data_IF_907864788363
#
_entry.id   IF_907864788363
#
_cell.length_a   1.000
_cell.length_b   1.000
_cell.length_c   1.000
_cell.angle_alpha   90.00
_cell.angle_beta   90.00
_cell.angle_gamma   90.00
#
_symmetry.space_group_name_H-M   'P 1'
#
loop_
_entity.id
_entity.type
_entity.pdbx_description
1 polymer ?
#
# COMPACT_ATOMS: atom_id res chain seq x y z
N UNK A 1 30.00 -7.91 -8.99
CA UNK A 1 29.39 -7.00 -7.80
C UNK A 1 30.34 -7.24 -6.69
N UNK A 2 30.99 -6.63 -5.71
CA UNK A 2 31.86 -6.72 -4.60
C UNK A 2 31.47 -7.03 -3.36
N UNK A 3 30.11 -8.10 -3.18
CA UNK A 3 29.92 -8.48 -1.79
C UNK A 3 30.66 -9.79 -1.19
N UNK A 4 31.17 -9.62 -0.21
CA UNK A 4 31.80 -11.07 0.19
C UNK A 4 31.04 -12.22 1.02
N UNK A 5 29.54 -11.57 0.91
CA UNK A 5 28.66 -12.56 1.83
C UNK A 5 27.19 -12.04 1.46
N UNK A 6 26.48 -13.50 2.01
CA UNK A 6 24.81 -12.90 1.82
C UNK A 6 24.30 -12.11 2.02
N UNK A 7 24.49 -11.68 3.10
CA UNK A 7 24.19 -10.46 3.59
C UNK A 7 24.48 -9.07 3.24
N UNK A 8 25.51 -9.06 2.81
CA UNK A 8 26.03 -7.73 2.44
C UNK A 8 25.25 -7.87 0.52
N UNK A 9 25.03 -8.89 -0.44
CA UNK A 9 24.93 -8.87 -0.94
C UNK A 9 22.80 -8.42 -1.26
N UNK A 10 22.43 -9.10 0.46
CA UNK A 10 21.12 -8.44 0.12
C UNK A 10 20.56 -7.09 -0.05
N UNK A 11 22.15 -6.72 1.23
CA UNK A 11 21.84 -5.68 1.44
C UNK A 11 22.27 -4.09 -0.22
N UNK A 12 22.88 -4.92 -0.68
CA UNK A 12 22.79 -4.35 -2.14
C UNK A 12 21.76 -4.09 -2.93
N UNK A 13 21.05 -5.21 -3.28
CA UNK A 13 19.47 -5.07 -3.85
C UNK A 13 18.77 -4.63 -3.11
N UNK A 14 19.05 -3.91 -1.77
CA UNK A 14 17.57 -3.49 -1.04
C UNK A 14 18.20 -1.88 -1.14
N UNK A 15 19.48 -1.48 -1.52
CA UNK A 15 20.01 -0.02 -1.55
C UNK A 15 19.25 0.92 -2.99
N UNK A 16 18.17 -0.27 -3.81
CA UNK A 16 18.05 -0.09 -4.90
C UNK A 16 16.38 0.46 -4.69
N UNK A 17 16.13 0.54 -3.95
CA UNK A 17 14.48 0.94 -3.25
C UNK A 17 14.39 1.90 -2.34
N UNK A 18 15.44 2.30 -2.33
CA UNK A 18 15.65 3.74 -1.04
C UNK A 18 15.19 4.95 -1.42
N UNK A 19 14.41 5.00 -2.49
CA UNK A 19 13.64 6.39 -3.15
C UNK A 19 12.19 5.61 -2.60
N UNK A 20 12.10 4.00 -2.50
CA UNK A 20 10.59 3.95 -2.14
C UNK A 20 10.26 2.40 -0.52
N UNK A 21 10.09 4.00 0.09
CA UNK A 21 10.43 3.09 1.61
C UNK A 21 8.92 1.86 1.82
N UNK A 22 7.99 1.99 1.37
CA UNK A 22 6.84 1.40 1.62
C UNK A 22 7.56 -0.28 0.56
N UNK A 23 8.11 -0.53 -0.80
CA UNK A 23 8.78 -1.71 -0.95
C UNK A 23 9.99 -1.85 -0.98
N UNK A 24 11.01 -1.04 -0.20
CA UNK A 24 12.15 -1.21 0.75
C UNK A 24 11.76 -1.98 1.99
N UNK A 25 10.28 -1.62 2.95
CA UNK A 25 10.55 -2.38 3.89
C UNK A 25 9.60 -3.80 3.65
N UNK A 26 8.51 -3.63 2.69
CA UNK A 26 8.17 -5.23 2.11
C UNK A 26 9.28 -6.20 1.62
N UNK A 27 10.66 -5.69 0.85
CA UNK A 27 11.19 -6.48 0.43
C UNK A 27 12.35 -6.78 1.45
N UNK A 28 12.73 -6.09 2.30
CA UNK A 28 13.53 -6.06 3.37
C UNK A 28 12.97 -7.34 4.30
N UNK A 29 12.17 -7.25 4.19
CA UNK A 29 10.88 -8.40 5.19
C UNK A 29 10.80 -9.74 4.92
N UNK A 30 11.00 -9.40 3.78
CA UNK A 30 10.60 -11.06 2.73
C UNK A 30 12.06 -11.82 2.37
N UNK A 31 13.30 -10.43 2.48
CA UNK A 31 14.35 -10.98 2.00
C UNK A 31 15.16 -11.78 3.62
N UNK A 32 14.57 -10.78 4.48
CA UNK A 32 15.31 -11.11 5.85
C UNK A 32 14.49 -12.68 6.30
N UNK A 33 13.13 -12.47 6.14
CA UNK A 33 12.57 -14.15 6.60
C UNK A 33 13.47 -15.38 6.01
N UNK A 34 13.75 -15.48 4.93
CA UNK A 34 14.61 -16.26 4.32
C UNK A 34 15.94 -16.45 4.47
N UNK A 35 16.37 -15.05 4.90
CA UNK A 35 18.04 -15.25 5.20
C UNK A 35 18.05 -15.98 6.98
N UNK A 36 17.38 -15.57 7.22
CA UNK A 36 16.78 -16.21 9.07
C UNK A 36 16.34 -17.63 9.01
N UNK A 37 15.42 -18.10 8.04
CA UNK A 37 15.44 -19.56 7.80
C UNK A 37 16.68 -20.52 6.83
N UNK A 38 17.32 -19.84 6.43
CA UNK A 38 18.09 -20.14 5.90
C UNK A 38 19.41 -20.81 7.33
N UNK A 39 19.86 -19.65 7.89
CA UNK A 39 20.49 -20.03 9.12
C UNK A 39 20.06 -20.66 10.05
N UNK A 40 19.01 -20.56 10.72
CA UNK A 40 18.10 -20.97 11.88
C UNK A 40 17.19 -22.52 11.76
N UNK A 41 17.21 -22.32 10.85
CA UNK A 41 16.20 -23.56 10.30
C UNK A 41 16.70 -24.85 9.60
N UNK A 42 17.38 -24.45 8.16
CA UNK A 42 17.40 -25.00 7.44
C UNK A 42 19.21 -25.37 7.19
N UNK A 43 20.00 -24.68 8.09
CA UNK A 43 21.58 -25.08 8.02
C UNK A 43 22.52 -24.42 6.75
N UNK A 44 22.01 -24.06 5.79
CA UNK A 44 22.05 -23.81 4.46
C UNK A 44 22.33 -22.28 4.25
N UNK A 45 23.30 -22.05 3.28
CA UNK A 45 23.83 -20.52 2.79
C UNK A 45 22.35 -19.95 1.80
N UNK A 46 22.20 -18.65 1.99
CA UNK A 46 21.41 -18.24 0.76
C UNK A 46 21.56 -18.54 -0.78
N UNK A 47 23.08 -18.47 -0.63
CA UNK A 47 23.73 -18.55 -2.06
C UNK A 47 23.97 -20.05 -2.27
N UNK A 48 23.52 -20.79 -1.49
CA UNK A 48 23.75 -22.12 -1.88
C UNK A 48 22.69 -22.86 -2.25
N UNK A 49 21.06 -22.45 -2.00
CA UNK A 49 20.24 -22.77 -2.27
C UNK A 49 19.42 -23.49 -3.30
N UNK A 50 18.70 -24.76 -3.33
CA UNK A 50 18.42 -24.94 -4.86
C UNK A 50 17.20 -24.92 -5.37
N UNK A 51 16.31 -25.31 -5.56
CA UNK A 51 14.86 -25.80 -6.14
C UNK A 51 13.90 -26.44 -5.16
N UNK A 52 14.83 -27.39 -4.64
CA UNK A 52 14.27 -28.16 -3.73
C UNK A 52 13.78 -27.85 -2.12
N UNK A 53 14.78 -26.71 -2.12
CA UNK A 53 15.36 -25.68 -0.57
C UNK A 53 14.07 -25.00 -0.58
N UNK A 54 13.61 -24.62 -1.71
CA UNK A 54 12.07 -23.47 -2.15
C UNK A 54 11.15 -24.17 -1.91
N UNK A 55 11.47 -25.46 -2.36
CA UNK A 55 9.56 -26.31 -1.89
C UNK A 55 9.90 -26.44 -0.01
N UNK A 56 10.45 -26.86 -0.19
CA UNK A 56 10.53 -26.53 1.98
C UNK A 56 10.07 -25.38 2.70
N UNK A 57 11.02 -24.33 1.80
CA UNK A 57 10.65 -22.66 2.13
C UNK A 57 9.08 -22.32 1.79
N UNK A 58 8.78 -22.96 1.10
CA UNK A 58 7.01 -22.81 0.41
C UNK A 58 6.33 -23.61 1.63
N UNK A 59 6.89 -24.32 2.16
CA UNK A 59 6.03 -25.62 2.81
C UNK A 59 5.81 -24.84 4.79
N UNK A 60 7.59 -24.79 4.84
CA UNK A 60 7.47 -23.83 6.52
C UNK A 60 7.04 -22.20 5.80
N UNK A 61 6.43 -21.35 5.07
CA UNK A 61 5.69 -20.77 5.23
C UNK A 61 4.42 -20.56 5.38
N UNK A 62 3.46 -21.74 5.00
CA UNK A 62 2.37 -22.59 5.54
C UNK A 62 2.15 -22.68 6.64
N UNK A 63 3.33 -23.10 7.10
CA UNK A 63 3.38 -23.84 8.65
C UNK A 63 4.61 -23.29 9.29
N UNK A 64 4.77 -22.32 9.77
CA UNK A 64 6.09 -22.13 10.64
C UNK A 64 6.63 -22.91 11.82
N UNK A 65 7.53 -23.94 11.96
CA UNK A 65 7.66 -24.40 12.68
C UNK A 65 8.95 -24.59 13.35
N UNK A 66 9.71 -24.34 14.27
CA UNK A 66 8.50 -24.74 15.43
C UNK A 66 8.18 -23.36 16.17
N UNK A 67 6.56 -23.05 16.40
CA UNK A 67 5.67 -22.12 16.27
C UNK A 67 6.14 -21.04 17.37
N UNK A 68 6.53 -21.22 18.70
CA UNK A 68 7.42 -20.24 19.16
C UNK A 68 8.55 -19.10 19.02
N UNK A 69 9.08 -20.37 17.99
CA UNK A 69 10.49 -19.60 17.32
C UNK A 69 10.02 -18.61 15.71
N UNK A 70 8.95 -18.80 15.39
CA UNK A 70 8.90 -18.23 14.14
C UNK A 70 7.41 -17.38 13.74
N UNK A 71 6.42 -17.73 14.86
CA UNK A 71 5.15 -16.99 14.82
C UNK A 71 5.04 -16.33 16.37
N UNK A 72 4.78 -15.12 15.83
CA UNK A 72 4.22 -14.17 17.29
C UNK A 72 3.42 -14.72 17.96
N UNK A 73 3.90 -14.76 19.29
CA UNK A 73 2.97 -15.10 20.50
C UNK A 73 1.81 -14.09 20.89
N UNK A 74 1.97 -12.60 20.73
CA UNK A 74 1.23 -11.98 20.98
C UNK A 74 0.18 -10.76 20.07
N UNK A 75 -0.99 -10.77 20.82
CA UNK A 75 -2.47 -10.29 20.17
C UNK A 75 -2.18 -9.18 18.95
N UNK A 76 -0.95 -7.93 19.34
CA UNK A 76 -0.54 -7.08 18.85
C UNK A 76 0.44 -7.61 18.30
N UNK A 77 1.36 -7.13 17.03
CA UNK A 77 2.47 -6.80 16.28
C UNK A 77 3.44 -6.63 17.34
N UNK A 78 4.31 -7.40 18.16
CA UNK A 78 5.70 -6.58 18.65
C UNK A 78 6.56 -5.83 17.67
N UNK A 79 6.89 -4.76 18.19
CA UNK A 79 8.00 -3.78 17.51
C UNK A 79 9.17 -4.63 17.43
N UNK A 80 10.38 -4.52 16.86
CA UNK A 80 11.76 -5.58 16.33
C UNK A 80 12.54 -5.43 17.21
N UNK A 81 12.30 -4.57 18.70
CA UNK A 81 13.50 -4.60 19.74
C UNK A 81 12.64 -5.24 20.74
N UNK A 82 10.89 -5.78 20.41
CA UNK A 82 10.72 -6.30 21.60
C UNK A 82 11.54 -7.73 21.78
N UNK A 83 11.51 -8.61 22.76
CA UNK A 83 11.85 -9.92 23.36
C UNK A 83 10.96 -10.89 22.44
N UNK A 84 9.60 -10.51 22.40
CA UNK A 84 8.31 -11.19 21.93
C UNK A 84 8.32 -11.03 20.15
N UNK A 85 8.97 -10.82 19.38
CA UNK A 85 9.13 -10.31 18.46
C UNK A 85 9.49 -11.56 17.26
N UNK A 86 9.14 -12.26 16.51
CA UNK A 86 9.10 -13.15 15.43
C UNK A 86 9.06 -12.73 14.33
N UNK A 87 9.40 -13.40 13.02
CA UNK A 87 9.33 -12.93 11.70
C UNK A 87 8.03 -13.15 11.22
N UNK A 88 7.34 -13.90 11.86
CA UNK A 88 5.47 -13.95 11.15
C UNK A 88 5.04 -13.37 12.55
N UNK A 89 3.84 -13.09 12.34
CA UNK A 89 2.82 -12.37 13.15
C UNK A 89 1.46 -13.81 12.80
N UNK A 90 1.96 -14.48 11.84
CA UNK A 90 0.76 -15.77 11.71
C UNK A 90 1.32 -15.91 10.71
N UNK A 91 0.90 -17.85 10.30
CA UNK A 91 1.31 -18.49 9.40
C UNK A 91 0.75 -17.28 7.96
N UNK A 92 1.32 -17.31 6.67
CA UNK A 92 1.03 -17.00 5.28
C UNK A 92 0.03 -17.94 4.59
N UNK A 93 -1.10 -16.71 4.44
CA UNK A 93 -1.72 -17.47 3.14
C UNK A 93 -1.90 -17.29 1.88
N UNK A 94 -2.09 -18.15 0.94
CA UNK A 94 -1.72 -18.62 -0.42
C UNK A 94 -1.42 -17.21 -0.76
N UNK A 95 -1.90 -16.17 -0.77
CA UNK A 95 -1.87 -14.84 -1.54
C UNK A 95 -0.25 -14.49 -1.02
N UNK A 96 -0.45 -14.28 0.20
CA UNK A 96 1.23 -13.60 1.13
C UNK A 96 2.06 -14.28 0.65
N UNK A 97 2.21 -15.89 0.28
CA UNK A 97 2.99 -17.03 0.06
C UNK A 97 3.47 -16.66 -1.19
N UNK A 98 2.86 -16.52 -1.99
CA UNK A 98 2.84 -15.71 -3.86
C UNK A 98 3.73 -14.53 -3.75
N UNK A 99 3.57 -13.44 -2.87
CA UNK A 99 3.93 -12.46 -2.71
C UNK A 99 5.19 -12.49 -2.10
N UNK A 100 5.48 -12.99 -1.18
CA UNK A 100 6.76 -13.32 -0.58
C UNK A 100 7.54 -13.98 -1.95
N UNK A 101 7.21 -15.20 -2.14
CA UNK A 101 8.40 -15.76 -3.67
C UNK A 101 8.60 -15.30 -4.51
N UNK A 102 7.38 -14.05 -4.97
CA UNK A 102 7.69 -13.32 -5.61
C UNK A 102 8.70 -12.33 -5.99
N UNK A 103 8.74 -11.63 -4.61
CA UNK A 103 9.78 -10.65 -4.41
C UNK A 103 11.20 -11.74 -4.20
N UNK A 104 11.39 -13.00 -3.33
CA UNK A 104 12.59 -13.59 -3.39
C UNK A 104 12.96 -13.50 -5.01
N UNK A 105 12.05 -13.90 -6.02
CA UNK A 105 12.65 -14.83 -7.25
C UNK A 105 12.82 -13.09 -7.69
N UNK A 106 12.50 -12.32 -7.36
CA UNK A 106 12.92 -10.42 -7.64
C UNK A 106 14.51 -10.06 -7.51
N UNK A 107 14.96 -10.95 -5.69
CA UNK A 107 15.90 -11.00 -5.33
C UNK A 107 17.00 -11.74 -6.26
N UNK A 108 16.87 -12.66 -6.20
CA UNK A 108 17.69 -13.89 -7.10
C UNK A 108 17.59 -13.76 -8.55
N UNK A 109 16.98 -13.07 -9.19
CA UNK A 109 17.26 -12.67 -10.54
C UNK A 109 18.12 -11.59 -10.66
N UNK A 110 17.78 -10.59 -9.00
CA UNK A 110 19.12 -9.92 -9.58
C UNK A 110 20.36 -10.04 -9.13
N UNK A 111 20.48 -10.94 -8.16
CA UNK A 111 22.26 -11.71 -7.73
C UNK A 111 22.49 -12.01 -8.99
N UNK A 112 21.57 -13.51 -9.88
CA UNK A 112 22.05 -13.71 -10.85
C UNK A 112 22.99 -13.00 -12.03
N UNK A 113 22.07 -11.66 -12.32
CA UNK A 113 22.79 -10.31 -13.00
C UNK A 113 23.82 -9.59 -12.62
N UNK A 114 23.77 -9.89 -11.12
CA UNK A 114 25.23 -8.72 -10.72
C UNK A 114 26.34 -9.95 -10.45
N UNK A 115 25.86 -10.98 -10.83
CA UNK A 115 27.20 -11.75 -11.33
C UNK A 115 27.52 -12.65 -9.29
N UNK A 116 26.55 -12.24 -8.51
CA UNK A 116 26.47 -13.14 -7.47
C UNK A 116 26.32 -14.18 -7.47
N UNK A 117 25.36 -14.51 -8.27
CA UNK A 117 25.08 -16.41 -8.40
C UNK A 117 25.06 -16.45 -9.71
N UNK A 118 25.33 -17.97 -9.91
CA UNK A 118 25.33 -18.71 -11.16
C UNK A 118 24.18 -18.96 -11.76
N UNK A 119 22.74 -19.06 -11.32
CA UNK A 119 21.74 -19.21 -11.43
C UNK A 119 20.63 -18.93 -10.51
N UNK A 120 19.51 -19.15 -10.96
CA UNK A 120 18.37 -18.56 -9.46
C UNK A 120 17.08 -19.82 -9.84
N UNK A 121 17.34 -20.22 -8.37
CA UNK A 121 16.47 -21.36 -7.75
C UNK A 121 15.30 -21.78 -7.58
N UNK A 122 14.69 -20.20 -8.30
CA UNK A 122 13.24 -20.07 -8.27
C UNK A 122 12.40 -19.86 -9.77
N UNK A 123 14.04 -19.99 -11.31
CA UNK A 123 13.41 -19.90 -12.39
C UNK A 123 12.44 -20.70 -12.95
N UNK A 124 12.64 -22.26 -12.13
CA UNK A 124 11.68 -23.40 -12.81
C UNK A 124 10.31 -23.22 -11.60
N UNK A 125 10.10 -22.60 -11.24
CA UNK A 125 8.48 -22.41 -10.27
C UNK A 125 8.01 -22.03 -11.33
N UNK A 126 6.96 -23.22 -11.55
CA UNK A 126 5.53 -23.21 -12.17
C UNK A 126 4.85 -22.27 -11.75
N UNK A 127 4.90 -21.17 -12.32
CA UNK A 127 3.80 -19.34 -12.36
C UNK A 127 2.57 -20.76 -12.67
N UNK A 128 1.61 -21.24 -11.27
CA UNK A 128 0.52 -21.53 -11.62
C UNK A 128 -0.40 -20.18 -12.31
N UNK A 129 -1.22 -20.46 -13.52
CA UNK A 129 -1.91 -19.77 -14.57
C UNK A 129 -2.80 -19.26 -13.06
N UNK A 130 -3.10 -17.81 -13.36
CA UNK A 130 -4.13 -17.30 -12.40
C UNK A 130 -5.26 -17.43 -12.79
N UNK A 131 -5.98 -18.00 -11.89
CA UNK A 131 -7.85 -17.95 -12.24
C UNK A 131 -8.02 -16.46 -11.63
N UNK A 132 -8.53 -15.97 -12.74
CA UNK A 132 -8.74 -14.93 -12.95
C UNK A 132 -9.09 -14.29 -11.46
N UNK A 133 -8.79 -13.30 -10.11
CA UNK A 133 -8.98 -12.45 -9.27
C UNK A 133 -10.39 -12.67 -9.15
N UNK A 134 -11.25 -13.25 -8.22
CA UNK A 134 -12.51 -12.65 -8.52
C UNK A 134 -12.77 -11.33 -8.29
N UNK A 135 -13.87 -11.35 -9.04
CA UNK A 135 -14.50 -10.07 -9.00
C UNK A 135 -14.11 -9.48 -8.02
N UNK A 136 -13.71 -8.03 -7.35
CA UNK A 136 -13.67 -7.18 -6.17
C UNK A 136 -15.23 -7.90 -6.24
N UNK A 137 -15.46 -8.84 -4.88
CA UNK A 137 -16.76 -8.78 -4.14
C UNK A 137 -17.55 -7.67 -2.83
N UNK A 138 -16.18 -6.86 -2.51
CA UNK A 138 -16.11 -6.22 -1.46
C UNK A 138 -16.09 -4.59 -2.45
N UNK A 139 -17.32 -3.91 -2.05
CA UNK A 139 -17.63 -2.79 -2.16
C UNK A 139 -18.62 -2.07 -1.53
N UNK A 140 -18.73 -0.72 -1.05
CA UNK A 140 -19.69 -0.40 -0.18
C UNK A 140 -21.12 -0.22 -0.80
N UNK A 141 -21.98 -0.65 -0.44
CA UNK A 141 -23.37 -0.15 -1.01
C UNK A 141 -24.26 0.59 -1.21
N UNK A 142 -25.14 1.15 -1.70
CA UNK A 142 -25.13 2.53 -1.56
C UNK A 142 -26.16 2.91 0.02
N UNK A 143 -27.06 1.65 0.29
CA UNK A 143 -27.36 1.78 1.62
C UNK A 143 -26.51 1.75 3.02
N UNK A 144 -25.32 1.16 2.75
CA UNK A 144 -24.08 1.88 3.85
C UNK A 144 -23.64 2.89 3.37
N UNK A 145 -23.40 3.59 2.67
CA UNK A 145 -22.98 4.59 2.51
C UNK A 145 -23.95 5.69 3.09
N UNK A 146 -24.83 5.42 3.02
CA UNK A 146 -26.41 6.50 3.49
C UNK A 146 -26.27 6.62 4.85
N UNK A 147 -25.64 5.23 5.39
CA UNK A 147 -25.95 5.23 7.08
C UNK A 147 -24.34 5.85 7.48
N UNK A 148 -23.04 5.72 6.63
CA UNK A 148 -22.14 6.59 6.56
C UNK A 148 -22.42 7.65 6.38
N UNK A 149 -23.30 8.47 5.93
CA UNK A 149 -23.12 9.72 5.69
C UNK A 149 -23.88 10.77 6.54
N UNK A 150 -25.25 9.69 6.91
CA UNK A 150 -26.13 9.98 8.75
C UNK A 150 -25.22 9.75 9.56
N UNK A 151 -24.37 9.27 9.87
CA UNK A 151 -23.42 9.26 10.73
C UNK A 151 -22.82 10.17 11.17
N UNK A 152 -22.15 10.54 9.85
CA UNK A 152 -20.86 11.87 9.65
C UNK A 152 -21.98 12.67 9.86
N UNK A 153 -22.96 13.11 9.48
CA UNK A 153 -23.86 14.01 9.94
C UNK A 153 -24.76 14.38 11.03
N UNK A 154 -24.69 13.21 12.01
CA UNK A 154 -24.91 12.93 13.15
C UNK A 154 -23.72 13.76 14.38
N UNK A 155 -22.19 14.21 13.94
CA UNK A 155 -21.48 14.22 14.66
C UNK A 155 -21.67 15.46 15.61
N UNK A 156 -21.17 15.85 16.83
CA UNK A 156 -20.94 16.76 17.55
C UNK A 156 -20.56 17.73 16.76
N UNK A 157 -20.77 18.61 17.04
CA UNK A 157 -20.70 20.78 15.99
C UNK A 157 -20.51 21.46 16.77
N UNK A 158 -20.71 21.27 18.35
CA UNK A 158 -21.50 22.42 19.34
C UNK A 158 -19.90 23.21 19.93
N UNK A 159 -18.53 22.87 19.35
CA UNK A 159 -17.37 23.51 19.75
C UNK A 159 -17.19 23.39 17.92
N UNK A 160 -15.91 24.18 18.20
CA UNK A 160 -15.84 25.21 16.48
C UNK A 160 -14.59 23.87 16.19
N UNK A 161 -13.99 23.14 16.80
CA UNK A 161 -13.07 22.21 16.75
C UNK A 161 -13.80 20.55 16.67
N UNK A 162 -14.87 20.58 17.13
CA UNK A 162 -15.55 19.35 16.65
C UNK A 162 -16.30 19.60 15.29
N UNK A 163 -16.72 20.77 15.16
CA UNK A 163 -17.51 21.24 13.44
C UNK A 163 -16.43 21.11 12.66
N UNK A 164 -15.24 21.66 12.83
CA UNK A 164 -14.01 21.04 11.66
C UNK A 164 -13.76 19.84 11.79
N UNK A 165 -13.46 19.35 12.58
CA UNK A 165 -13.70 17.73 12.64
C UNK A 165 -14.44 16.95 11.66
N UNK A 166 -15.93 17.49 11.67
CA UNK A 166 -16.79 16.84 11.26
C UNK A 166 -16.77 17.37 10.10
N UNK A 167 -17.04 18.06 9.77
CA UNK A 167 -16.84 18.87 7.94
C UNK A 167 -15.24 18.25 7.49
N UNK A 168 -14.13 17.96 7.91
CA UNK A 168 -12.79 17.58 7.65
C UNK A 168 -13.43 15.81 7.29
N UNK A 169 -13.81 15.06 7.95
CA UNK A 169 -14.81 13.67 7.89
C UNK A 169 -15.73 13.54 6.64
N UNK A 170 -16.58 14.67 6.38
CA UNK A 170 -17.40 14.80 5.40
C UNK A 170 -16.86 14.98 3.80
N UNK A 171 -16.07 15.58 4.02
CA UNK A 171 -15.14 16.09 2.46
C UNK A 171 -14.04 14.37 2.52
N UNK A 172 -13.51 13.99 3.59
CA UNK A 172 -12.43 13.12 2.70
C UNK A 172 -13.46 11.66 2.60
N UNK A 173 -14.29 11.23 3.03
CA UNK A 173 -15.60 10.32 2.80
C UNK A 173 -15.72 10.90 1.50
N UNK A 174 -16.25 11.70 1.35
CA UNK A 174 -17.25 12.38 -0.50
C UNK A 174 -15.53 11.69 -1.33
N UNK A 175 -14.50 12.37 -0.73
CA UNK A 175 -13.14 12.14 -1.72
C UNK A 175 -12.81 10.76 -2.15
N UNK A 176 -13.17 9.94 -1.10
CA UNK A 176 -12.94 8.53 -1.24
C UNK A 176 -14.03 7.79 -2.11
N UNK A 177 -15.53 7.97 -1.37
CA UNK A 177 -16.29 7.53 -1.92
C UNK A 177 -17.05 7.57 -3.82
N UNK A 178 -17.04 9.07 -3.62
CA UNK A 178 -17.73 10.09 -4.72
C UNK A 178 -16.46 9.91 -6.07
N UNK A 179 -15.29 10.61 -5.31
CA UNK A 179 -13.71 10.64 -6.32
C UNK A 179 -13.09 9.23 -6.59
N UNK A 180 -13.59 8.19 -6.14
CA UNK A 180 -12.74 7.49 -5.85
C UNK A 180 -11.08 7.36 -5.83
N UNK A 181 -10.98 8.14 -4.50
CA UNK A 181 -9.16 8.56 -4.62
C UNK A 181 -8.79 7.36 -3.78
N UNK A 182 -7.32 7.15 -3.99
CA UNK A 182 -6.84 5.96 -2.80
C UNK A 182 -6.37 7.35 -1.92
N UNK A 183 -6.40 7.00 -0.61
CA UNK A 183 -6.00 7.96 0.95
C UNK A 183 -4.34 8.16 0.06
N UNK A 184 -3.33 8.06 -0.36
CA UNK A 184 -2.24 8.55 -0.60
C UNK A 184 -2.62 9.60 -1.87
N UNK A 185 -3.55 9.26 -2.76
CA UNK A 185 -3.86 10.63 -3.35
C UNK A 185 -4.57 11.70 -3.11
N UNK A 186 -5.39 11.73 -1.86
CA UNK A 186 -6.06 12.49 -0.51
C UNK A 186 -4.97 13.25 -0.25
N UNK A 187 -3.39 12.84 0.24
CA UNK A 187 -2.42 13.29 0.95
C UNK A 187 -1.68 13.64 0.51
N UNK A 188 -1.45 13.64 -1.33
CA UNK A 188 -0.59 14.20 -2.20
C UNK A 188 -0.83 15.62 -3.27
N UNK A 189 -2.57 15.30 -3.85
CA UNK A 189 -3.28 16.48 -4.23
C UNK A 189 -3.32 17.43 -3.54
N UNK A 190 -3.51 18.78 -4.50
CA UNK A 190 -4.03 20.09 -3.73
C UNK A 190 -5.10 20.82 -4.70
N UNK A 191 -5.66 21.05 -3.67
CA UNK A 191 -7.60 21.95 -4.12
C UNK A 191 -7.66 22.79 -5.71
N UNK A 192 -5.96 22.99 -6.44
CA UNK A 192 -5.97 23.83 -7.25
C UNK A 192 -5.86 22.92 -8.25
N UNK A 193 -5.91 21.61 -7.85
CA UNK A 193 -6.06 20.00 -9.25
C UNK A 193 -7.13 20.61 -10.00
N UNK A 194 -8.50 20.86 -8.99
CA UNK A 194 -9.79 21.09 -9.20
C UNK A 194 -9.80 21.99 -10.51
N UNK A 195 -10.67 21.41 -11.26
CA UNK A 195 -11.01 22.42 -13.08
C UNK A 195 -12.02 22.23 -13.54
N UNK A 196 -12.80 23.38 -14.24
CA UNK A 196 -13.91 22.98 -14.93
C UNK A 196 -13.69 22.84 -16.84
N UNK A 197 -14.19 22.01 -17.18
CA UNK A 197 -13.89 22.32 -18.92
C UNK A 197 -15.33 22.19 -19.49
N UNK A 198 -15.65 23.29 -20.56
CA UNK A 198 -16.95 22.86 -21.23
C UNK A 198 -17.00 22.03 -22.22
N UNK A 199 -17.64 21.26 -22.17
CA UNK A 199 -17.64 19.94 -23.24
C UNK A 199 -18.22 20.17 -24.69
N UNK A 200 -18.05 19.45 -25.52
CA UNK A 200 -18.74 19.52 -26.94
C UNK A 200 -19.91 20.04 -27.12
N UNK A 201 -20.90 19.60 -26.05
CA UNK A 201 -22.56 19.36 -26.05
C UNK A 201 -22.20 20.93 -24.97
N UNK A 202 -21.05 22.11 -24.87
CA UNK A 202 -21.21 23.52 -24.56
C UNK A 202 -21.79 23.29 -22.96
N UNK A 203 -21.57 22.09 -21.98
CA UNK A 203 -22.03 22.00 -20.19
C UNK A 203 -20.33 22.36 -19.96
N UNK A 204 -20.50 22.96 -18.71
CA UNK A 204 -19.55 22.94 -17.76
C UNK A 204 -19.14 21.51 -17.11
N UNK A 205 -18.24 20.96 -17.19
CA UNK A 205 -17.77 19.44 -15.91
C UNK A 205 -16.70 19.66 -15.06
N UNK A 206 -16.65 19.50 -13.88
CA UNK A 206 -15.76 19.49 -13.23
C UNK A 206 -14.71 18.53 -13.33
N UNK A 207 -13.38 18.53 -13.23
CA UNK A 207 -12.53 17.38 -13.09
C UNK A 207 -11.37 17.75 -11.78
N UNK A 208 -10.68 16.66 -11.78
CA UNK A 208 -9.49 16.89 -10.55
C UNK A 208 -8.53 15.85 -11.15
N UNK A 209 -7.16 16.83 -11.25
CA UNK A 209 -6.41 15.84 -11.95
C UNK A 209 -5.62 15.25 -10.52
N UNK A 210 -5.31 14.12 -10.79
CA UNK A 210 -4.67 13.07 -9.52
C UNK A 210 -3.35 12.59 -10.01
N UNK A 211 -2.53 13.01 -9.36
CA UNK A 211 -1.11 12.54 -9.29
C UNK A 211 -1.17 11.49 -8.39
N UNK A 212 -0.50 10.38 -8.87
CA UNK A 212 -1.04 8.84 -8.42
C UNK A 212 0.44 8.31 -8.27
N UNK A 213 0.72 7.06 -7.68
CA UNK A 213 2.01 6.06 -7.88
C UNK A 213 2.54 6.09 -9.13
N UNK A 214 3.80 6.88 -8.94
CA UNK A 214 5.35 6.48 -10.15
C UNK A 214 4.98 7.81 -11.05
N UNK A 215 3.92 8.65 -10.34
CA UNK A 215 3.96 10.06 -11.20
C UNK A 215 2.92 10.41 -12.37
N UNK A 216 2.29 9.32 -12.81
CA UNK A 216 0.78 8.94 -13.25
C UNK A 216 0.05 10.01 -12.63
N UNK A 217 -0.52 10.25 -13.90
CA UNK A 217 -1.57 11.20 -13.65
C UNK A 217 -2.86 10.82 -14.38
N UNK A 218 -4.16 10.99 -13.76
CA UNK A 218 -5.11 10.63 -13.86
C UNK A 218 -6.49 11.37 -13.80
N UNK A 219 -7.45 11.78 -14.73
CA UNK A 219 -8.15 12.54 -14.83
C UNK A 219 -9.63 11.77 -13.72
N UNK A 220 -10.11 12.45 -12.88
CA UNK A 220 -11.13 12.10 -12.05
C UNK A 220 -12.69 13.13 -12.82
N UNK A 221 -13.55 12.31 -12.93
CA UNK A 221 -14.50 13.09 -12.87
C UNK A 221 -15.18 14.26 -11.63
N UNK A 222 -15.36 15.05 -11.59
CA UNK A 222 -15.76 15.59 -10.55
C UNK A 222 -17.34 16.33 -10.10
N UNK A 223 -17.67 15.14 -10.21
CA UNK A 223 -19.59 15.63 -9.89
C UNK A 223 -20.07 16.63 -9.44
N UNK A 224 -21.69 16.58 -9.71
CA UNK A 224 -22.14 18.31 -8.96
C UNK A 224 -22.09 18.33 -7.58
N UNK A 225 -21.98 16.72 -7.36
CA UNK A 225 -22.13 16.17 -5.81
C UNK A 225 -20.96 15.97 -5.32
N UNK A 226 -20.11 15.83 -5.82
CA UNK A 226 -18.41 16.40 -5.03
C UNK A 226 -18.07 17.74 -5.50
N UNK A 227 -18.17 18.84 -6.35
CA UNK A 227 -18.07 19.92 -6.36
C UNK A 227 -18.82 20.91 -5.40
N UNK A 228 -20.46 20.56 -4.91
CA UNK A 228 -20.52 20.60 -3.88
C UNK A 228 -20.10 20.42 -2.59
N UNK A 229 -20.12 18.90 -2.16
CA UNK A 229 -19.36 18.24 -1.22
C UNK A 229 -17.61 19.80 -0.74
N UNK A 230 -16.95 19.69 -1.69
CA UNK A 230 -15.79 20.75 -2.27
C UNK A 230 -16.15 22.19 -1.30
N UNK A 231 -17.19 22.52 -1.56
CA UNK A 231 -17.28 24.24 -1.37
C UNK A 231 -18.21 24.24 0.20
N UNK A 232 -18.74 23.13 0.11
CA UNK A 232 -18.97 23.37 1.85
C UNK A 232 -18.28 23.18 2.73
N UNK A 233 -16.75 22.27 2.33
CA UNK A 233 -15.80 21.76 3.33
C UNK A 233 -14.50 23.39 2.75
N UNK A 234 -14.72 23.89 1.90
CA UNK A 234 -13.94 24.99 1.75
C UNK A 234 -14.48 26.55 2.70
N UNK A 235 -15.92 25.97 2.34
CA UNK A 235 -16.71 27.46 3.40
C UNK A 235 -16.63 27.19 5.14
N UNK A 236 -16.77 25.98 5.34
CA UNK A 236 -16.46 25.50 6.64
C UNK A 236 -14.86 25.69 7.65
N UNK A 237 -13.65 26.41 6.50
CA UNK A 237 -12.56 26.43 6.79
C UNK A 237 -12.28 28.00 6.50
N UNK A 238 -13.23 28.99 6.43
CA UNK A 238 -13.19 30.71 6.04
C UNK A 238 -12.44 30.35 4.45
N UNK A 239 -12.35 29.73 3.72
CA UNK A 239 -11.91 29.77 2.28
C UNK A 239 -13.01 29.95 1.11
N UNK A 240 -12.63 30.63 0.17
CA UNK A 240 -13.52 30.81 -0.83
C UNK A 240 -14.32 29.35 -1.22
N UNK A 241 -15.51 29.25 -2.18
CA UNK A 241 -16.32 28.42 -2.10
C UNK A 241 -15.83 27.64 -3.64
N UNK A 242 -14.98 27.89 -4.62
CA UNK A 242 -14.19 26.91 -5.15
C UNK A 242 -12.97 27.24 -5.51
N UNK A 243 -11.94 26.37 -5.34
CA UNK A 243 -10.63 26.67 -5.51
C UNK A 243 -10.12 27.60 -6.99
N UNK A 244 -8.98 28.12 -6.66
CA UNK A 244 -8.53 28.83 -7.63
C UNK A 244 -7.39 28.10 -8.33
N UNK A 245 -6.84 28.68 -9.58
CA UNK A 245 -6.11 28.12 -10.37
C UNK A 245 -4.65 28.43 -9.28
N UNK A 246 -3.88 27.43 -9.31
CA UNK A 246 -2.92 27.62 -8.65
C UNK A 246 -2.87 27.58 -6.79
N UNK A 247 -4.14 27.11 -6.20
CA UNK A 247 -4.06 26.55 -4.67
C UNK A 247 -3.59 25.74 -3.98
N UNK A 248 -2.66 26.09 -3.61
CA UNK A 248 -1.83 25.00 -2.89
C UNK A 248 -2.23 24.14 -1.90
N UNK A 249 -3.46 24.89 -1.47
CA UNK A 249 -4.09 23.86 -0.09
C UNK A 249 -4.14 22.34 -0.82
N UNK A 250 -3.81 21.81 0.55
CA UNK A 250 -3.53 20.37 0.32
C UNK A 250 -5.61 20.02 0.51
N UNK A 251 -5.70 18.29 -0.75
CA UNK A 251 -7.40 18.63 -0.57
C UNK A 251 -7.73 18.03 0.71
N UNK A 252 -6.99 17.92 2.11
CA UNK A 252 -7.41 17.62 3.10
C UNK A 252 -6.69 18.52 4.23
N UNK A 253 -7.22 19.47 4.29
CA UNK A 253 -6.45 20.55 5.30
C UNK A 253 -6.53 20.32 7.16
N UNK A 254 -5.10 20.30 7.57
CA UNK A 254 -5.16 19.56 8.73
C UNK A 254 -5.71 20.39 9.79
N UNK A 255 -6.04 19.72 10.95
CA UNK A 255 -6.98 20.00 12.35
C UNK A 255 -5.94 20.97 13.20
#
# INVERSE_FOLDING_TARGET
MAADDDRSAVLAWLARYKDSPATLASYRKEAERLLLWCVHQHGKALSDLTHEDFLAYESFLEDPQPVDRWVMQVAQKAPRSSPHWRPFAKPLDRQSQRQALSTLNSLFNWLVQAGYLAGNPLALRRRKSIARPAKTSRFLPHEHWAQVRATIEALPAHTPRLATQAARYRWLFSLLYIGGLRISEVCTNSMGDFYWRRGADGRERWWLDVCGKGEKTRLVPATDELVSELMRYRKSNGLGPLPREGDSAPLLLPL
#
